data_IF_149827702031
#
_entry.id   IF_149827702031
#
_cell.length_a   1.000
_cell.length_b   1.000
_cell.length_c   1.000
_cell.angle_alpha   90.00
_cell.angle_beta   90.00
_cell.angle_gamma   90.00
#
_symmetry.space_group_name_H-M   'P 1'
#
loop_
_entity.id
_entity.type
_entity.pdbx_description
1 polymer ?
#
# COMPACT_ATOMS: atom_id res chain seq x y z
N UNK A 1 -5.43 1.14 18.71
CA UNK A 1 -5.61 2.93 18.15
C UNK A 1 -4.36 3.77 17.98
N UNK A 2 -3.66 3.78 17.27
CA UNK A 2 -2.21 4.49 16.86
C UNK A 2 -2.42 5.98 17.18
N UNK A 3 -1.93 6.36 18.09
CA UNK A 3 -2.61 8.18 18.42
C UNK A 3 -1.44 8.77 17.65
N UNK A 4 -0.73 8.68 16.78
CA UNK A 4 -0.10 9.65 15.35
C UNK A 4 -0.70 10.61 15.14
N UNK A 5 -0.63 12.04 15.64
CA UNK A 5 -0.88 12.99 15.31
C UNK A 5 -0.27 13.97 14.39
N UNK A 6 -0.64 13.30 12.97
CA UNK A 6 -0.46 14.28 11.24
C UNK A 6 0.24 15.65 12.01
N UNK A 7 1.43 15.53 11.20
CA UNK A 7 2.03 16.83 11.26
C UNK A 7 2.29 17.47 9.65
N UNK A 8 2.32 18.61 9.71
CA UNK A 8 2.90 19.18 8.43
C UNK A 8 4.20 18.34 7.90
N UNK A 9 4.09 17.87 6.78
CA UNK A 9 5.14 17.34 5.68
C UNK A 9 4.62 15.54 5.83
N UNK A 10 3.63 14.95 6.74
CA UNK A 10 3.28 13.53 6.86
C UNK A 10 3.01 13.28 5.27
N UNK A 11 3.47 11.77 4.70
CA UNK A 11 3.04 11.37 3.91
C UNK A 11 2.21 10.53 4.01
N UNK A 12 0.77 10.94 3.32
CA UNK A 12 -0.26 10.79 3.73
C UNK A 12 -1.24 9.75 2.45
N UNK A 13 -1.86 8.89 2.90
CA UNK A 13 -3.02 8.09 1.64
C UNK A 13 -4.35 8.63 1.82
N UNK A 14 -5.55 8.88 0.96
CA UNK A 14 -6.06 8.57 1.06
C UNK A 14 -7.25 7.91 -0.10
N UNK A 15 -8.12 7.20 0.26
CA UNK A 15 -8.57 6.13 0.01
C UNK A 15 -10.56 7.09 -0.39
N UNK A 16 -10.55 6.86 -1.28
CA UNK A 16 -11.77 7.26 -1.85
C UNK A 16 -12.40 6.21 -2.78
N UNK A 17 -13.65 6.47 -3.52
CA UNK A 17 -14.26 6.23 -4.02
C UNK A 17 -14.15 7.12 -5.24
N UNK A 18 -14.41 6.45 -6.52
CA UNK A 18 -14.99 7.81 -8.10
C UNK A 18 -16.54 7.24 -8.58
N UNK A 19 -16.96 7.79 -9.13
CA UNK A 19 -18.04 8.41 -9.96
C UNK A 19 -18.69 6.91 -10.14
N UNK A 20 -17.79 6.21 -10.58
CA UNK A 20 -18.27 5.26 -10.69
C UNK A 20 -18.10 3.92 -10.08
N UNK A 21 -18.06 4.38 -8.85
CA UNK A 21 -17.70 3.57 -6.91
C UNK A 21 -16.41 2.42 -7.61
N UNK A 22 -15.31 3.10 -8.46
CA UNK A 22 -13.99 1.83 -8.69
C UNK A 22 -13.84 2.92 -7.32
N UNK A 23 -12.66 2.13 -6.66
CA UNK A 23 -11.72 2.11 -5.42
C UNK A 23 -10.57 3.46 -5.87
N UNK A 24 -10.15 4.62 -5.52
CA UNK A 24 -9.26 5.18 -6.04
C UNK A 24 -8.63 5.71 -4.88
N UNK A 25 -7.09 5.73 -4.94
CA UNK A 25 -6.00 6.34 -3.79
C UNK A 25 -5.69 7.44 -4.30
N UNK A 26 -5.51 8.59 -2.92
CA UNK A 26 -4.77 9.57 -3.55
C UNK A 26 -3.62 9.99 -2.64
N UNK A 27 -2.48 10.27 -3.20
CA UNK A 27 -1.45 10.39 -2.23
C UNK A 27 -0.53 11.74 -2.21
N UNK A 28 -0.31 12.29 -0.89
CA UNK A 28 -0.14 13.53 -0.36
C UNK A 28 0.96 14.15 0.20
N UNK A 29 0.80 15.30 1.04
CA UNK A 29 1.08 15.70 2.43
C UNK A 29 0.51 16.39 3.01
N UNK A 30 0.39 16.46 4.05
CA UNK A 30 -0.32 17.38 5.11
C UNK A 30 0.41 18.69 5.03
N UNK A 31 -0.16 19.74 4.86
CA UNK A 31 0.07 21.14 4.88
C UNK A 31 -0.15 22.00 5.59
N UNK A 32 -0.67 21.38 6.96
CA UNK A 32 -1.27 22.24 7.96
C UNK A 32 -1.54 21.37 9.10
N UNK A 33 -1.74 21.65 10.53
CA UNK A 33 -2.11 20.91 11.79
C UNK A 33 -3.46 20.99 11.28
N UNK A 34 -4.03 20.05 12.07
CA UNK A 34 -5.60 19.48 12.22
C UNK A 34 -6.47 20.55 12.99
N UNK A 35 -7.44 20.91 12.21
CA UNK A 35 -8.43 22.09 12.81
C UNK A 35 -9.10 21.39 14.41
N UNK A 36 -9.57 22.27 15.25
CA UNK A 36 -10.63 21.70 15.96
C UNK A 36 -11.56 21.02 16.10
N UNK A 37 -11.61 20.96 14.83
CA UNK A 37 -13.06 19.76 14.49
C UNK A 37 -12.66 18.66 13.91
N UNK A 38 -10.68 18.20 14.19
CA UNK A 38 -10.25 17.20 13.61
C UNK A 38 -10.23 16.77 11.68
N UNK A 39 -10.68 18.01 11.24
CA UNK A 39 -9.87 18.15 9.74
C UNK A 39 -8.98 19.06 9.66
N UNK A 40 -7.92 18.12 7.82
CA UNK A 40 -6.74 18.51 8.10
C UNK A 40 -6.33 19.22 6.57
N UNK A 41 -5.91 20.09 6.48
CA UNK A 41 -5.42 20.44 4.92
C UNK A 41 -4.31 19.50 4.48
N UNK A 42 -4.62 18.80 3.24
CA UNK A 42 -3.38 17.76 2.42
C UNK A 42 -3.43 18.59 1.46
N UNK A 43 -1.85 18.75 0.63
CA UNK A 43 -2.17 18.41 -0.49
C UNK A 43 -1.39 17.45 -1.67
N UNK A 44 -2.29 17.08 -2.05
CA UNK A 44 -2.60 15.73 -3.10
C UNK A 44 -2.09 15.91 -4.13
N UNK A 45 -1.21 14.77 -4.31
CA UNK A 45 -0.03 14.91 -5.96
C UNK A 45 -0.81 14.77 -7.42
N UNK A 46 -2.21 14.29 -7.23
CA UNK A 46 -2.78 13.89 -8.12
C UNK A 46 -4.30 14.75 -8.45
N UNK A 47 -4.91 15.86 -7.35
CA UNK A 47 -5.58 16.41 -6.92
C UNK A 47 -5.11 17.98 -7.71
N UNK A 48 -6.17 18.82 -8.41
CA UNK A 48 -6.14 20.12 -8.90
C UNK A 48 -5.13 21.36 -7.72
N UNK A 49 -4.50 21.77 -8.03
CA UNK A 49 -3.59 22.81 -7.25
C UNK A 49 -4.21 23.38 -6.19
N UNK A 50 -4.12 23.00 -4.76
CA UNK A 50 -4.33 23.85 -3.80
C UNK A 50 -4.58 22.55 -2.55
N UNK A 51 -4.88 22.88 -1.35
CA UNK A 51 -5.45 22.03 -0.20
C UNK A 51 -6.84 21.55 -0.62
N UNK A 52 -6.99 20.19 -0.20
CA UNK A 52 -7.99 19.46 -0.31
C UNK A 52 -8.30 19.36 1.48
N UNK A 53 -9.38 19.46 2.04
CA UNK A 53 -9.61 19.28 3.78
C UNK A 53 -10.09 18.05 3.60
N UNK A 54 -9.86 16.89 4.68
CA UNK A 54 -10.51 16.17 5.08
C UNK A 54 -10.35 15.74 6.28
N UNK A 55 -10.92 14.99 7.05
CA UNK A 55 -11.38 14.79 7.83
C UNK A 55 -10.43 13.40 8.54
N UNK A 56 -9.41 13.76 9.61
CA UNK A 56 -8.15 13.23 10.05
C UNK A 56 -8.44 11.58 10.35
N UNK A 57 -9.44 10.54 10.44
CA UNK A 57 -9.80 9.38 10.34
C UNK A 57 -10.13 8.64 8.97
N UNK A 58 -9.88 9.26 7.97
CA UNK A 58 -9.99 9.15 6.28
C UNK A 58 -8.90 9.05 5.77
N UNK A 59 -7.68 9.45 6.43
CA UNK A 59 -5.85 9.22 6.35
C UNK A 59 -5.13 8.27 6.89
N UNK A 60 -4.66 7.86 6.06
CA UNK A 60 -3.20 6.87 6.78
C UNK A 60 -2.33 7.08 6.18
N UNK A 61 -1.14 6.90 7.24
CA UNK A 61 -0.06 7.58 6.86
C UNK A 61 0.80 6.58 5.74
N UNK A 62 1.34 6.95 5.07
CA UNK A 62 2.01 6.14 4.38
C UNK A 62 3.35 5.24 4.79
N UNK A 63 3.68 4.53 5.02
CA UNK A 63 4.52 3.08 5.50
C UNK A 63 4.62 2.08 4.32
N UNK A 64 5.79 1.74 3.63
CA UNK A 64 5.56 0.21 3.57
C UNK A 64 4.75 -1.17 3.84
N UNK A 65 4.34 -0.87 4.98
CA UNK A 65 3.11 -1.59 5.39
C UNK A 65 1.51 -1.40 4.84
N UNK A 66 1.50 0.11 4.69
CA UNK A 66 0.02 0.52 4.35
C UNK A 66 -0.24 0.87 3.01
N UNK A 67 0.73 0.66 2.36
CA UNK A 67 0.98 1.00 0.75
C UNK A 67 -0.11 -0.65 0.58
N UNK A 68 -1.01 -0.38 -0.50
CA UNK A 68 -1.84 -1.81 -0.60
C UNK A 68 -2.65 -1.56 -2.53
N UNK A 69 -1.90 -2.29 -3.46
CA UNK A 69 -2.75 -2.09 -4.37
C UNK A 69 -3.84 -3.37 -5.05
N UNK A 70 -5.08 -2.57 -4.97
CA UNK A 70 -6.18 -3.67 -5.48
C UNK A 70 -6.15 -3.67 -6.65
N UNK A 71 -6.32 -4.89 -7.24
CA UNK A 71 -6.97 -5.42 -8.89
C UNK A 71 -7.88 -5.99 -8.47
N UNK A 72 -9.45 -5.41 -9.95
CA UNK A 72 -10.37 -6.19 -10.07
C UNK A 72 -10.21 -7.63 -10.73
N UNK A 73 -9.07 -8.43 -10.66
CA UNK A 73 -9.20 -9.60 -11.77
C UNK A 73 -8.67 -10.70 -10.26
N UNK A 74 -9.41 -11.39 -9.58
CA UNK A 74 -9.32 -12.54 -8.96
C UNK A 74 -8.41 -13.68 -9.51
N UNK A 75 -8.50 -13.55 -10.63
CA UNK A 75 -8.11 -14.86 -11.36
C UNK A 75 -6.34 -14.75 -11.46
N UNK A 76 -6.24 -13.86 -10.93
CA UNK A 76 -4.44 -13.78 -11.26
C UNK A 76 -3.59 -14.08 -10.66
N UNK A 77 -4.21 -14.57 -9.44
CA UNK A 77 -3.44 -15.80 -8.15
C UNK A 77 -3.08 -16.87 -8.95
N UNK A 78 -4.33 -17.17 -10.12
CA UNK A 78 -4.47 -18.55 -10.45
C UNK A 78 -3.15 -19.10 -11.46
N UNK A 79 -2.49 -17.80 -12.23
CA UNK A 79 -1.53 -18.06 -13.00
C UNK A 79 -0.28 -17.79 -12.24
N UNK A 80 0.82 -18.41 -12.44
CA UNK A 80 2.08 -18.28 -11.92
C UNK A 80 2.49 -17.68 -12.46
N UNK A 81 2.68 -17.23 -13.56
CA UNK A 81 3.52 -16.52 -15.19
C UNK A 81 3.11 -14.89 -14.35
N UNK A 82 1.65 -14.78 -13.79
CA UNK A 82 1.35 -13.34 -13.96
C UNK A 82 1.14 -12.59 -12.62
N UNK A 83 1.54 -13.75 -11.35
CA UNK A 83 1.92 -13.49 -10.30
C UNK A 83 3.22 -12.56 -9.87
N UNK A 84 3.87 -12.72 -11.18
CA UNK A 84 5.10 -11.72 -11.15
C UNK A 84 4.37 -10.51 -11.34
N UNK A 85 4.33 -10.17 -12.43
CA UNK A 85 3.45 -8.67 -12.26
C UNK A 85 3.21 -7.63 -11.78
N UNK A 86 2.83 -8.45 -10.82
CA UNK A 86 1.79 -8.21 -9.12
C UNK A 86 2.42 -7.53 -8.70
N UNK A 87 3.99 -8.16 -8.49
CA UNK A 87 5.14 -7.27 -8.04
C UNK A 87 5.80 -6.02 -8.43
N UNK A 88 5.42 -5.90 -10.03
CA UNK A 88 5.94 -4.87 -10.44
C UNK A 88 5.14 -3.82 -10.37
N UNK A 89 3.96 -4.66 -10.40
CA UNK A 89 2.39 -3.17 -10.08
C UNK A 89 3.02 -2.50 -8.74
N UNK A 90 2.87 -3.42 -8.09
CA UNK A 90 2.86 -3.05 -6.34
C UNK A 90 3.92 -1.51 -6.68
N UNK A 91 5.11 -2.15 -7.10
CA UNK A 91 6.57 -1.67 -7.18
C UNK A 91 6.10 0.08 -7.44
N UNK A 92 5.63 0.13 -8.63
CA UNK A 92 5.07 1.53 -9.15
C UNK A 92 4.06 2.09 -8.50
N UNK A 93 3.38 1.63 -7.21
CA UNK A 93 2.25 1.90 -6.35
C UNK A 93 3.09 2.44 -4.62
N UNK A 94 3.78 1.44 -5.18
CA UNK A 94 4.93 2.00 -3.78
C UNK A 94 5.64 3.54 -4.31
N UNK A 95 6.18 3.50 -5.34
CA UNK A 95 7.00 4.74 -5.80
C UNK A 95 5.95 5.68 -6.17
N UNK A 96 4.70 5.75 -6.75
CA UNK A 96 3.61 6.52 -6.68
C UNK A 96 3.56 7.57 -5.10
N UNK A 97 3.41 6.28 -3.76
CA UNK A 97 3.42 6.69 -2.62
C UNK A 97 4.74 7.60 -2.05
N UNK A 98 5.82 7.65 -2.93
CA UNK A 98 6.62 8.40 -2.41
C UNK A 98 7.88 7.28 -1.38
N UNK A 99 7.72 6.23 -2.04
CA UNK A 99 8.67 4.99 -1.24
C UNK A 99 9.31 4.47 -2.10
N UNK A 100 10.87 4.53 -1.54
CA UNK A 100 11.73 3.65 -2.28
C UNK A 100 12.06 2.59 -1.84
N UNK A 101 12.09 1.45 -2.92
CA UNK A 101 12.42 0.23 -2.74
C UNK A 101 13.81 -0.14 -3.17
N UNK A 102 14.61 -0.75 -2.44
CA UNK A 102 15.92 -1.06 -2.75
C UNK A 102 15.67 -2.85 -2.33
N UNK A 103 16.66 -4.08 -3.28
CA UNK A 103 17.29 -4.92 -3.06
C UNK A 103 16.13 -5.88 -3.25
N UNK A 104 15.27 -6.12 -4.62
CA UNK A 104 13.96 -6.75 -4.57
C UNK A 104 14.46 -7.87 -5.46
N UNK A 105 14.16 -9.12 -4.12
CA UNK A 105 14.30 -10.42 -4.88
C UNK A 105 13.35 -11.51 -4.58
N UNK A 106 12.84 -11.97 -6.54
CA UNK A 106 11.45 -12.26 -6.61
C UNK A 106 11.31 -13.66 -6.03
N UNK A 107 10.80 -14.29 -5.77
CA UNK A 107 10.49 -15.66 -5.11
C UNK A 107 9.55 -16.24 -6.05
N UNK A 108 10.58 -16.59 -7.29
CA UNK A 108 10.16 -17.42 -8.35
C UNK A 108 8.62 -17.20 -8.88
N UNK A 109 7.88 -18.21 -8.67
CA UNK A 109 5.76 -17.72 -9.22
C UNK A 109 5.34 -17.70 -8.01
N UNK A 110 5.99 -17.34 -6.71
CA UNK A 110 5.34 -17.00 -5.35
C UNK A 110 5.13 -18.08 -4.53
N UNK A 111 5.38 -17.93 -3.06
CA UNK A 111 5.53 -19.61 -2.29
C UNK A 111 4.02 -19.24 -1.46
N UNK A 112 3.33 -20.39 -2.06
CA UNK A 112 2.06 -20.36 -1.17
C UNK A 112 1.72 -19.99 0.43
N UNK A 113 1.15 -19.48 0.95
CA UNK A 113 0.94 -19.06 1.91
C UNK A 113 0.39 -20.27 2.44
N UNK A 114 1.24 -20.81 3.66
CA UNK A 114 0.42 -22.40 3.94
C UNK A 114 -0.87 -21.64 4.95
N UNK A 115 -1.16 -20.07 5.50
CA UNK A 115 -1.73 -19.92 6.96
C UNK A 115 -3.04 -18.78 6.10
N UNK A 116 -3.17 -18.64 4.60
CA UNK A 116 -3.89 -17.48 4.26
C UNK A 116 -3.86 -18.44 2.67
N UNK A 117 -5.23 -17.77 2.14
CA UNK A 117 -5.42 -18.05 0.57
C UNK A 117 -4.38 -16.77 0.00
N UNK A 118 -3.38 -16.81 0.18
CA UNK A 118 -2.48 -16.08 -0.30
C UNK A 118 -1.21 -16.16 -0.89
N UNK A 119 -0.25 -15.39 -2.00
CA UNK A 119 1.29 -16.07 -2.13
C UNK A 119 2.20 -14.55 -1.39
N UNK A 120 3.46 -15.24 -1.01
CA UNK A 120 4.34 -14.66 -1.26
C UNK A 120 5.64 -14.53 -2.52
N UNK A 121 5.15 -13.04 -2.84
CA UNK A 121 5.96 -12.78 -4.24
C UNK A 121 7.40 -11.97 -4.03
N UNK A 122 7.99 -11.79 -3.37
CA UNK A 122 9.33 -11.01 -3.29
C UNK A 122 9.45 -10.79 -1.66
N UNK A 123 10.94 -10.74 -1.66
CA UNK A 123 11.35 -10.30 -0.66
C UNK A 123 11.65 -8.33 -1.11
N UNK A 124 11.96 -7.40 -0.24
CA UNK A 124 11.89 -6.40 -1.04
C UNK A 124 13.11 -5.61 0.80
N UNK A 125 13.78 -4.57 -0.04
CA UNK A 125 14.29 -3.79 1.11
C UNK A 125 13.82 -2.19 0.81
N UNK A 126 13.35 -1.66 2.46
CA UNK A 126 13.46 -0.27 2.73
C UNK A 126 13.90 0.42 3.84
N UNK A 127 14.52 1.36 3.82
CA UNK A 127 15.01 1.96 4.79
C UNK A 127 16.23 1.16 5.84
N UNK A 128 16.98 -0.42 4.85
CA UNK A 128 17.39 -1.13 5.61
C UNK A 128 16.88 -2.42 6.63
N UNK A 129 14.90 -2.19 6.66
CA UNK A 129 14.62 -2.72 6.50
C UNK A 129 13.68 -3.88 5.83
N UNK A 130 13.67 -4.94 5.96
CA UNK A 130 13.19 -6.26 5.18
C UNK A 130 11.91 -6.29 5.10
N UNK A 131 10.83 -6.71 3.99
CA UNK A 131 9.86 -7.16 3.84
C UNK A 131 9.53 -7.68 3.53
N UNK A 132 8.23 -8.85 3.16
CA UNK A 132 7.73 -9.48 2.29
C UNK A 132 6.65 -9.27 1.38
N UNK A 133 6.53 -9.62 -0.08
CA UNK A 133 5.31 -9.24 -0.77
C UNK A 133 4.77 -9.95 -0.43
N UNK A 134 3.30 -9.61 -0.45
CA UNK A 134 2.04 -10.82 -0.59
C UNK A 134 0.83 -10.23 -1.48
N UNK A 135 0.44 -11.63 -2.06
CA UNK A 135 -1.04 -11.14 -2.60
C UNK A 135 -1.74 -12.10 -2.22
N UNK A 136 -3.12 -11.67 -1.94
CA UNK A 136 -4.04 -12.83 -1.70
C UNK A 136 -5.45 -12.46 -2.14
N UNK A 137 -6.26 -13.34 -2.24
CA UNK A 137 -7.86 -12.21 -2.41
C UNK A 137 -8.40 -12.10 -1.06
N UNK A 138 -8.87 -10.70 -1.31
CA UNK A 138 -10.01 -10.23 -1.03
C UNK A 138 -11.32 -10.69 -0.56
N UNK A 139 -12.06 -10.36 0.60
CA UNK A 139 -13.75 -10.45 0.66
C UNK A 139 -14.30 -10.66 -0.48
N UNK A 140 -13.95 -9.23 -1.36
CA UNK A 140 -14.88 -8.50 -2.02
C UNK A 140 -14.80 -9.28 -3.60
N UNK A 141 -13.16 -10.68 -3.34
CA UNK A 141 -12.79 -10.84 -4.81
C UNK A 141 -11.86 -10.68 -5.20
N UNK A 142 -11.46 -9.07 -4.83
CA UNK A 142 -9.98 -8.49 -5.28
C UNK A 142 -8.81 -9.40 -5.25
N UNK A 143 -7.63 -9.05 -5.87
CA UNK A 143 -6.55 -9.13 -5.41
C UNK A 143 -5.90 -8.08 -4.87
N UNK A 144 -6.05 -8.41 -4.05
CA UNK A 144 -4.70 -7.24 -2.80
C UNK A 144 -3.19 -7.78 -2.84
N UNK A 145 -2.38 -6.77 -3.03
CA UNK A 145 -0.79 -6.59 -3.43
C UNK A 145 -0.31 -5.60 -2.22
N UNK A 146 0.10 -6.45 -1.16
CA UNK A 146 0.68 -5.75 0.24
C UNK A 146 1.93 -6.03 0.73
N UNK A 147 3.04 -5.21 1.32
CA UNK A 147 4.35 -5.48 2.05
C UNK A 147 3.52 -5.73 3.48
N UNK A 148 3.89 -6.69 3.78
CA UNK A 148 4.29 -7.53 5.33
C UNK A 148 5.57 -7.46 6.09
N UNK A 149 5.81 -7.28 7.33
CA UNK A 149 6.99 -8.10 7.72
C UNK A 149 7.15 -9.03 7.71
N UNK A 150 8.69 -9.84 7.72
CA UNK A 150 9.04 -11.13 7.35
C UNK A 150 8.23 -11.72 8.91
N UNK A 151 7.90 -12.91 8.37
CA UNK A 151 7.14 -13.97 10.24
C UNK A 151 8.44 -14.63 9.88
N UNK A 152 8.92 -14.78 11.60
CA UNK A 152 10.17 -15.19 12.28
C UNK A 152 10.59 -16.47 11.36
N UNK A 153 9.75 -17.39 10.71
CA UNK A 153 10.78 -18.59 10.07
C UNK A 153 11.10 -18.24 8.43
N UNK A 154 10.44 -17.08 8.07
CA UNK A 154 11.15 -16.25 6.59
C UNK A 154 12.82 -15.71 7.37
N UNK A 155 12.55 -15.10 8.42
CA UNK A 155 14.55 -15.29 8.67
C UNK A 155 15.29 -15.99 9.37
N UNK A 156 15.08 -17.08 9.24
CA UNK A 156 15.76 -17.92 9.02
C UNK A 156 16.70 -18.63 8.18
N UNK A 157 16.93 -18.23 6.88
CA UNK A 157 17.39 -18.88 5.88
C UNK A 157 18.99 -18.40 6.05
#
# INVERSE_FOLDING_TARGET
MNDHRFRPGDRVRWDTTDNDGLPRVHYGHVAGPADSSGRIAVMFDDLLPGTTVVTMDALIIVEVTTVVLYLDAGDLLDDPSLRQALVNMWLAEADAAGLSMSDITHLRTGVRDTIAMAYALAEVTSGGQLYVLRAGTEPDGRVGVRADLPRRWELRR
#
